data_IF_853490211140
#
_entry.id   IF_853490211140
#
_cell.length_a   1.000
_cell.length_b   1.000
_cell.length_c   1.000
_cell.angle_alpha   90.00
_cell.angle_beta   90.00
_cell.angle_gamma   90.00
#
_symmetry.space_group_name_H-M   'P 1'
#
loop_
_entity.id
_entity.type
_entity.pdbx_description
1 polymer ?
#
# COMPACT_ATOMS: atom_id res chain seq x y z
N UNK A 1 11.16 -23.28 -4.96
CA UNK A 1 9.58 -22.83 -4.98
C UNK A 1 8.59 -23.68 -5.54
N UNK A 2 7.32 -23.22 -4.60
CA UNK A 2 6.00 -24.57 -4.89
C UNK A 2 5.53 -23.09 -6.06
N UNK A 3 4.65 -23.84 -7.12
CA UNK A 3 3.77 -23.20 -7.95
C UNK A 3 2.35 -23.09 -7.32
N UNK A 4 1.80 -21.85 -7.21
CA UNK A 4 0.47 -22.48 -6.73
C UNK A 4 -0.03 -22.09 -8.24
N UNK A 5 -1.21 -23.34 -8.63
CA UNK A 5 -2.24 -23.10 -10.01
C UNK A 5 -3.55 -22.56 -9.23
N UNK A 6 -3.78 -21.05 -10.01
CA UNK A 6 -4.93 -20.67 -9.56
C UNK A 6 -6.00 -20.33 -10.89
N UNK A 7 -7.27 -21.19 -10.88
CA UNK A 7 -8.08 -20.99 -12.70
C UNK A 7 -9.38 -19.71 -11.91
N UNK A 8 -9.86 -18.47 -13.28
CA UNK A 8 -9.75 -17.39 -13.17
C UNK A 8 -11.06 -17.54 -14.16
N UNK A 9 -12.19 -17.50 -13.63
CA UNK A 9 -13.51 -17.18 -14.71
C UNK A 9 -13.74 -16.15 -14.83
N UNK A 10 -13.60 -15.95 -16.46
CA UNK A 10 -13.47 -13.96 -16.71
C UNK A 10 -15.05 -14.38 -17.87
N UNK A 11 -15.67 -12.99 -17.73
CA UNK A 11 -16.55 -13.08 -18.40
C UNK A 11 -15.95 -12.92 -19.88
N UNK A 12 -17.12 -13.76 -20.90
CA UNK A 12 -16.81 -13.90 -22.47
C UNK A 12 -15.91 -12.31 -23.19
N UNK A 13 -17.52 -11.38 -22.48
CA UNK A 13 -17.46 -9.76 -23.09
C UNK A 13 -16.36 -9.45 -23.03
N UNK A 14 -15.70 -9.62 -21.91
CA UNK A 14 -14.15 -9.04 -21.10
C UNK A 14 -13.16 -9.71 -22.27
N UNK A 15 -13.29 -10.83 -22.29
CA UNK A 15 -12.29 -11.42 -22.97
C UNK A 15 -12.09 -11.22 -24.77
N UNK A 16 -13.43 -10.91 -25.22
CA UNK A 16 -13.31 -10.52 -26.60
C UNK A 16 -13.15 -9.22 -26.78
N UNK A 17 -13.33 -7.92 -26.03
CA UNK A 17 -12.83 -6.77 -25.79
C UNK A 17 -11.65 -6.87 -25.93
N UNK A 18 -10.76 -7.72 -24.96
CA UNK A 18 -9.37 -7.74 -24.86
C UNK A 18 -8.73 -8.35 -25.96
N UNK A 19 -9.19 -9.16 -27.14
CA UNK A 19 -8.90 -9.68 -28.08
C UNK A 19 -8.82 -8.27 -29.30
N UNK A 20 -10.29 -7.65 -29.69
CA UNK A 20 -10.22 -6.50 -29.92
C UNK A 20 -9.12 -5.40 -29.81
N UNK A 21 -8.77 -5.56 -29.31
CA UNK A 21 -7.52 -4.68 -29.10
C UNK A 21 -6.10 -4.58 -29.03
N UNK A 22 -5.85 -5.98 -29.31
CA UNK A 22 -4.95 -7.07 -29.29
C UNK A 22 -3.85 -7.23 -28.34
N UNK A 23 -4.94 -7.22 -26.83
CA UNK A 23 -4.67 -7.75 -25.59
C UNK A 23 -4.64 -9.38 -25.50
N UNK A 24 -3.95 -10.12 -25.20
CA UNK A 24 -3.29 -11.45 -24.74
C UNK A 24 -3.82 -11.56 -23.57
N UNK A 25 -4.15 -11.90 -22.73
CA UNK A 25 -4.66 -12.36 -21.07
C UNK A 25 -3.53 -13.68 -20.72
N UNK A 26 -3.18 -14.25 -21.80
CA UNK A 26 -1.92 -15.34 -21.18
C UNK A 26 -0.83 -14.49 -21.17
N UNK A 27 -0.33 -13.50 -21.47
CA UNK A 27 0.89 -12.59 -21.66
C UNK A 27 0.58 -11.78 -20.26
N UNK A 28 -0.46 -11.23 -19.92
CA UNK A 28 -0.47 -10.55 -18.58
C UNK A 28 -0.38 -11.26 -17.14
N UNK A 29 0.10 -12.54 -17.38
CA UNK A 29 0.79 -12.72 -16.42
C UNK A 29 1.62 -12.46 -15.08
N UNK A 30 2.53 -11.73 -15.94
CA UNK A 30 3.26 -10.79 -15.02
C UNK A 30 2.57 -9.79 -14.27
N UNK A 31 1.59 -9.09 -15.16
CA UNK A 31 0.53 -7.89 -14.51
C UNK A 31 -0.26 -8.44 -13.14
N UNK A 32 -0.53 -9.53 -13.86
CA UNK A 32 -1.69 -10.50 -12.65
C UNK A 32 -0.68 -10.07 -11.30
N UNK A 33 1.22 -10.76 -11.43
CA UNK A 33 1.59 -10.89 -10.12
C UNK A 33 1.78 -9.73 -9.51
N UNK A 34 2.06 -8.68 -10.11
CA UNK A 34 2.09 -6.87 -10.01
C UNK A 34 1.11 -6.72 -8.89
N UNK A 35 -0.16 -6.74 -9.69
CA UNK A 35 -1.52 -6.57 -8.75
C UNK A 35 -1.79 -7.03 -7.87
N UNK A 36 -1.68 -8.28 -7.57
CA UNK A 36 -1.75 -9.06 -6.89
C UNK A 36 -0.70 -8.87 -5.14
N UNK A 37 0.49 -8.54 -5.74
CA UNK A 37 1.71 -7.63 -4.87
C UNK A 37 1.17 -6.68 -4.10
N UNK A 38 0.73 -5.26 -4.98
CA UNK A 38 0.26 -4.45 -4.68
C UNK A 38 -1.02 -4.29 -3.78
N UNK A 39 -1.50 -5.25 -4.02
CA UNK A 39 -3.10 -5.18 -3.05
C UNK A 39 -2.30 -6.72 -1.52
N UNK A 40 -1.49 -6.85 -1.55
CA UNK A 40 -0.87 -7.72 -0.37
C UNK A 40 -0.01 -6.32 0.51
N UNK A 41 0.70 -5.70 -0.30
CA UNK A 41 1.31 -4.95 0.22
C UNK A 41 0.14 -3.52 0.71
N UNK A 42 -0.55 -3.22 0.15
CA UNK A 42 -1.84 -2.66 0.80
C UNK A 42 -2.79 -2.84 1.95
N UNK A 43 -3.04 -4.22 2.13
CA UNK A 43 -3.35 -4.87 3.30
C UNK A 43 -2.54 -5.15 4.32
N UNK A 44 -1.00 -5.24 3.67
CA UNK A 44 -0.08 -5.49 5.68
C UNK A 44 0.33 -3.62 5.89
N UNK A 45 -0.06 -2.33 4.57
CA UNK A 45 0.24 -1.67 5.25
C UNK A 45 -1.01 -1.03 6.32
N UNK A 46 -2.59 -1.51 6.03
CA UNK A 46 -3.76 -1.36 6.87
C UNK A 46 -3.57 -2.34 7.83
N UNK A 47 -2.94 -3.58 8.06
CA UNK A 47 -2.74 -4.02 8.96
C UNK A 47 -1.63 -3.15 10.42
N UNK A 48 -0.68 -3.04 9.46
CA UNK A 48 0.71 -2.34 10.53
C UNK A 48 -0.28 -1.34 11.28
N UNK A 49 -0.97 -0.28 10.39
CA UNK A 49 -1.50 0.59 11.09
C UNK A 49 -2.56 0.40 11.97
N UNK A 50 -3.04 -0.63 12.08
CA UNK A 50 -4.19 -1.01 13.05
C UNK A 50 -3.65 -1.61 14.17
N UNK A 51 -2.12 -2.46 14.10
CA UNK A 51 -1.04 -2.73 14.93
C UNK A 51 -0.54 -1.77 15.92
N UNK A 52 -0.68 -0.54 15.24
CA UNK A 52 0.02 0.54 15.81
C UNK A 52 -0.98 1.00 16.65
N UNK A 53 -2.09 1.34 15.74
CA UNK A 53 -3.17 2.11 16.68
C UNK A 53 -3.61 1.01 17.92
N UNK A 54 -3.97 0.01 17.82
CA UNK A 54 -3.70 -0.90 19.01
C UNK A 54 -2.66 -0.67 20.28
N UNK A 55 -1.66 -0.63 19.85
CA UNK A 55 -0.44 -0.43 20.23
C UNK A 55 -0.54 0.61 21.50
N UNK A 56 -1.02 2.02 20.78
CA UNK A 56 -1.46 3.70 21.06
C UNK A 56 -2.63 3.38 22.15
N UNK A 57 -3.74 2.75 22.22
CA UNK A 57 -4.67 2.49 22.98
C UNK A 57 -4.36 1.42 24.01
N UNK A 58 -3.07 0.38 23.93
CA UNK A 58 -2.74 -0.08 25.26
C UNK A 58 -2.12 0.62 26.06
N UNK A 59 -1.32 1.86 25.74
CA UNK A 59 -0.92 2.59 26.44
C UNK A 59 -1.55 3.46 27.42
N UNK A 60 -0.75 3.34 28.43
CA UNK A 60 -1.81 4.21 30.07
C UNK A 60 -1.81 5.72 29.68
N UNK A 61 -2.91 6.15 30.00
CA UNK A 61 -3.66 7.01 29.91
C UNK A 61 -2.38 8.67 29.73
N UNK A 62 -1.70 8.29 31.20
CA UNK A 62 -1.18 9.45 31.50
C UNK A 62 0.30 9.80 30.71
N UNK A 63 0.13 8.36 29.65
CA UNK A 63 1.57 8.49 28.47
C UNK A 63 1.32 8.49 27.36
N UNK A 64 -0.15 8.34 27.29
CA UNK A 64 -0.58 8.42 25.69
C UNK A 64 -0.67 10.15 25.05
N UNK A 65 -0.01 10.00 23.85
CA UNK A 65 0.16 11.46 23.67
C UNK A 65 -1.24 11.87 23.18
N UNK A 66 -1.14 13.29 23.23
CA UNK A 66 -2.13 14.07 23.02
C UNK A 66 -2.44 14.20 21.76
N UNK A 67 -3.69 14.95 21.06
CA UNK A 67 -4.04 14.86 19.64
C UNK A 67 -2.67 16.45 19.07
N UNK A 68 -2.59 17.29 20.25
CA UNK A 68 -1.41 18.27 20.10
C UNK A 68 -0.31 18.14 19.75
N UNK A 69 0.22 16.82 20.54
CA UNK A 69 1.73 16.47 20.40
C UNK A 69 1.53 15.60 19.41
N UNK A 70 1.22 15.22 18.84
CA UNK A 70 0.84 14.16 17.56
C UNK A 70 0.95 15.45 16.50
N UNK A 71 0.12 16.09 16.42
CA UNK A 71 0.03 17.43 15.62
C UNK A 71 1.47 18.14 15.13
N UNK A 72 2.59 18.61 16.72
CA UNK A 72 3.59 18.95 16.70
C UNK A 72 4.65 18.40 15.86
N UNK A 73 4.80 16.89 16.59
CA UNK A 73 5.79 15.87 16.20
C UNK A 73 5.44 16.03 14.33
N UNK A 74 4.27 15.38 13.91
CA UNK A 74 4.17 15.54 12.44
C UNK A 74 4.40 16.67 11.62
N UNK A 75 4.40 17.88 12.36
CA UNK A 75 4.81 18.95 11.52
C UNK A 75 6.66 19.55 11.50
N UNK A 76 6.86 19.16 12.90
CA UNK A 76 8.79 19.19 12.93
C UNK A 76 9.17 17.99 11.75
N UNK A 77 8.41 16.88 11.81
CA UNK A 77 9.44 15.99 10.85
C UNK A 77 8.76 16.27 9.20
N UNK A 78 8.03 16.89 8.66
CA UNK A 78 7.79 17.73 7.44
C UNK A 78 8.19 18.88 7.35
N UNK A 79 8.77 19.67 8.69
CA UNK A 79 9.40 20.68 7.95
C UNK A 79 10.92 19.67 7.95
N UNK A 80 12.00 18.81 8.22
CA UNK A 80 12.52 18.39 8.35
C UNK A 80 12.96 17.96 6.85
N UNK A 81 12.11 17.29 6.76
CA UNK A 81 12.12 16.57 5.50
C UNK A 81 11.70 17.76 4.01
N UNK A 82 11.30 18.62 4.18
CA UNK A 82 12.04 19.52 3.54
C UNK A 82 12.57 20.84 3.67
N UNK A 83 13.60 20.70 5.12
CA UNK A 83 14.88 21.01 4.38
C UNK A 83 15.59 20.21 4.15
N UNK A 84 15.74 19.15 4.17
CA UNK A 84 16.55 17.95 3.49
C UNK A 84 16.73 17.90 2.30
N UNK A 85 14.89 18.33 1.08
CA UNK A 85 14.89 18.28 -0.24
C UNK A 85 15.02 19.45 -0.55
N UNK A 86 15.19 20.53 0.41
CA UNK A 86 15.89 21.60 -0.73
C UNK A 86 17.70 21.83 0.03
N UNK A 87 18.18 21.04 0.89
CA UNK A 87 19.53 21.21 0.52
C UNK A 87 20.03 20.30 -0.34
N UNK A 88 19.71 18.96 -0.87
CA UNK A 88 19.86 18.43 -2.16
C UNK A 88 19.76 18.76 -3.46
N UNK A 89 19.13 20.29 -3.24
CA UNK A 89 18.73 20.82 -5.13
C UNK A 89 19.62 22.36 -4.89
N UNK A 90 20.96 21.93 -4.08
CA UNK A 90 21.77 23.06 -4.27
C UNK A 90 23.37 22.75 -4.50
#
# INVERSE_FOLDING_TARGET
>A
MSDVKITIELPEALVERARTVGMSIEDQTERIVELLEAEIRKKEAGQRLRDIMDQIDALPDEIKPTPDEIEAEINAYRAEQAAKRNHDNT
#
